data_IF_632131581473
#
_entry.id   IF_632131581473
#
_cell.length_a   1.000
_cell.length_b   1.000
_cell.length_c   1.000
_cell.angle_alpha   90.00
_cell.angle_beta   90.00
_cell.angle_gamma   90.00
#
_symmetry.space_group_name_H-M   'P 1'
#
loop_
_entity.id
_entity.type
_entity.pdbx_description
1 polymer ?
#
# COMPACT_ATOMS: atom_id res chain seq x y z
N UNK A 1 -2.11 2.16 -15.96
CA UNK A 1 -3.67 1.94 -15.75
C UNK A 1 -4.28 0.80 -16.53
N UNK A 2 -5.49 0.82 -15.32
CA UNK A 2 -5.94 -1.06 -15.52
C UNK A 2 -5.92 -1.27 -16.89
N UNK A 3 -6.20 -1.80 -17.77
CA UNK A 3 -6.41 -2.40 -19.08
C UNK A 3 -7.83 -2.86 -19.14
N UNK A 4 -8.89 -2.67 -20.27
CA UNK A 4 -9.90 -3.33 -19.96
C UNK A 4 -10.04 -5.24 -20.12
N UNK A 5 -9.29 -5.46 -20.86
CA UNK A 5 -8.49 -7.02 -21.27
C UNK A 5 -8.35 -7.81 -19.73
N UNK A 6 -7.57 -7.04 -18.88
CA UNK A 6 -6.39 -7.65 -18.38
C UNK A 6 -7.41 -7.41 -17.09
N UNK A 7 -8.53 -6.46 -16.66
CA UNK A 7 -9.59 -6.49 -15.61
C UNK A 7 -10.61 -7.49 -15.74
N UNK A 8 -11.29 -7.72 -17.22
CA UNK A 8 -11.94 -8.87 -17.39
C UNK A 8 -11.28 -10.24 -17.06
N UNK A 9 -10.06 -10.63 -17.79
CA UNK A 9 -9.81 -11.65 -17.39
C UNK A 9 -9.54 -12.26 -15.71
N UNK A 10 -9.63 -10.74 -14.92
CA UNK A 10 -8.89 -11.54 -13.43
C UNK A 10 -9.85 -11.37 -12.65
N UNK A 11 -11.49 -10.30 -13.54
CA UNK A 11 -12.72 -10.99 -12.98
C UNK A 11 -13.25 -12.52 -13.30
N UNK A 12 -13.00 -12.64 -14.29
CA UNK A 12 -12.94 -14.10 -15.03
C UNK A 12 -12.59 -15.46 -14.01
N UNK A 13 -11.32 -15.08 -13.54
CA UNK A 13 -10.22 -15.73 -12.83
C UNK A 13 -11.17 -15.59 -11.27
N UNK A 14 -11.38 -14.79 -11.27
CA UNK A 14 -12.00 -14.94 -9.45
C UNK A 14 -12.84 -15.60 -9.63
N UNK A 15 -14.25 -15.68 -10.76
CA UNK A 15 -15.21 -16.18 -11.02
C UNK A 15 -15.37 -17.42 -11.02
N UNK A 16 -13.89 -18.36 -11.84
CA UNK A 16 -13.87 -19.36 -11.84
C UNK A 16 -13.24 -20.10 -10.33
N UNK A 17 -12.57 -19.48 -9.90
CA UNK A 17 -11.85 -19.93 -8.08
C UNK A 17 -13.13 -19.89 -7.10
N UNK A 18 -14.54 -18.93 -7.81
CA UNK A 18 -15.62 -19.49 -6.66
C UNK A 18 -16.54 -19.24 -7.49
N UNK A 19 -16.42 -20.63 -8.05
CA UNK A 19 -17.84 -21.17 -8.71
C UNK A 19 -19.40 -20.85 -8.56
N UNK A 20 -19.79 -20.57 -7.02
CA UNK A 20 -20.73 -20.90 -6.51
C UNK A 20 -21.57 -18.87 -6.02
N UNK A 21 -20.50 -17.86 -6.67
CA UNK A 21 -20.69 -16.86 -6.59
C UNK A 21 -20.92 -16.38 -7.70
N UNK A 22 -22.36 -15.95 -7.67
CA UNK A 22 -22.76 -15.59 -9.21
C UNK A 22 -22.45 -13.94 -9.15
N UNK A 23 -21.50 -13.23 -10.15
CA UNK A 23 -21.52 -11.93 -10.62
C UNK A 23 -22.73 -10.87 -11.46
N UNK A 24 -22.97 -10.08 -11.05
CA UNK A 24 -24.19 -9.23 -11.86
C UNK A 24 -23.20 -8.43 -12.47
N UNK A 25 -23.41 -7.54 -13.64
CA UNK A 25 -23.00 -7.09 -14.51
C UNK A 25 -22.81 -5.79 -14.21
N UNK A 26 -24.00 -5.26 -13.03
CA UNK A 26 -24.06 -4.31 -12.19
C UNK A 26 -22.03 -4.04 -10.96
N UNK A 27 -22.02 -5.31 -10.40
CA UNK A 27 -20.90 -5.65 -9.51
C UNK A 27 -19.54 -5.31 -10.90
N UNK A 28 -19.57 -5.81 -12.02
CA UNK A 28 -18.11 -5.64 -12.44
C UNK A 28 -18.32 -4.19 -12.93
N UNK A 29 -19.00 -3.67 -13.17
CA UNK A 29 -19.22 -2.10 -13.07
C UNK A 29 -18.55 -1.00 -12.05
N UNK A 30 -19.17 -1.64 -10.90
CA UNK A 30 -18.14 -1.02 -9.42
C UNK A 30 -16.86 -1.74 -9.14
N UNK A 31 -16.53 -2.61 -9.51
CA UNK A 31 -15.38 -3.20 -9.55
C UNK A 31 -14.31 -2.51 -10.64
N UNK A 32 -14.89 -2.02 -12.01
CA UNK A 32 -14.27 -1.35 -12.31
C UNK A 32 -13.77 -0.07 -12.19
N UNK A 33 -15.11 0.96 -12.02
CA UNK A 33 -14.76 1.82 -11.73
C UNK A 33 -13.75 1.90 -10.10
N UNK A 34 -14.21 1.52 -9.45
CA UNK A 34 -12.92 1.34 -8.11
C UNK A 34 -11.75 1.06 -8.06
N UNK A 35 -11.56 -0.04 -9.04
CA UNK A 35 -10.52 -0.43 -9.57
C UNK A 35 -9.16 0.23 -10.70
N UNK A 36 -10.01 0.75 -11.79
CA UNK A 36 -9.47 1.37 -12.68
C UNK A 36 -8.04 2.41 -12.21
N UNK A 37 -7.90 2.56 -11.27
CA UNK A 37 -6.52 3.57 -10.98
C UNK A 37 -5.22 2.48 -10.41
N UNK A 38 -5.81 1.29 -10.52
CA UNK A 38 -4.71 0.33 -10.37
C UNK A 38 -3.39 0.00 -11.88
N UNK A 39 -2.38 -0.42 -11.58
CA UNK A 39 -1.97 -0.92 -13.04
C UNK A 39 -2.49 -2.20 -13.46
N UNK A 40 -2.17 -2.56 -14.37
CA UNK A 40 -2.26 -4.24 -14.88
C UNK A 40 -1.18 -5.20 -13.82
N UNK A 41 -0.16 -5.45 -13.70
CA UNK A 41 0.33 -6.28 -12.34
C UNK A 41 -0.23 -5.63 -11.23
N UNK A 42 -0.64 -4.50 -10.72
CA UNK A 42 -0.93 -4.53 -9.21
C UNK A 42 -2.54 -5.55 -9.39
N UNK A 43 -3.27 -5.14 -10.05
CA UNK A 43 -4.60 -5.93 -10.32
C UNK A 43 -4.69 -7.55 -10.42
N UNK A 44 -3.26 -7.71 -11.12
CA UNK A 44 -3.05 -9.30 -11.19
C UNK A 44 -2.65 -9.96 -10.33
N UNK A 45 -1.66 -8.77 -9.32
CA UNK A 45 -1.34 -10.04 -8.01
C UNK A 45 -2.08 -9.69 -7.30
N UNK A 46 -2.86 -8.95 -6.74
CA UNK A 46 -4.09 -8.63 -5.89
C UNK A 46 -5.12 -9.56 -5.89
N UNK A 47 -5.61 -10.36 -7.59
CA UNK A 47 -6.29 -11.46 -8.04
C UNK A 47 -5.44 -12.61 -7.14
N UNK A 48 -4.18 -12.90 -7.67
CA UNK A 48 -3.65 -14.32 -7.67
C UNK A 48 -3.61 -14.31 -5.94
N UNK A 49 -3.26 -13.21 -5.42
CA UNK A 49 -3.02 -13.62 -3.76
C UNK A 49 -4.22 -13.64 -3.32
N UNK A 50 -5.34 -12.71 -3.83
CA UNK A 50 -6.44 -13.08 -2.93
C UNK A 50 -6.84 -14.45 -3.50
N UNK A 51 -7.21 -15.63 -4.51
CA UNK A 51 -7.36 -16.68 -4.47
C UNK A 51 -6.40 -17.30 -3.90
N UNK A 52 -4.92 -17.21 -3.44
CA UNK A 52 -4.17 -18.04 -2.69
C UNK A 52 -4.38 -18.15 -1.53
N UNK A 53 -5.08 -17.29 -0.74
CA UNK A 53 -5.46 -16.91 0.76
C UNK A 53 -6.67 -16.67 1.38
N UNK A 54 -7.54 -16.46 0.41
CA UNK A 54 -8.89 -16.29 0.65
C UNK A 54 -10.14 -17.67 -0.05
N UNK A 55 -11.21 -18.31 1.18
CA UNK A 55 -11.93 -18.78 0.85
C UNK A 55 -13.30 -18.44 0.12
N UNK A 56 -13.34 -17.07 0.23
CA UNK A 56 -14.58 -15.96 -0.11
C UNK A 56 -14.15 -15.28 -1.68
N UNK A 57 -15.27 -14.83 -2.48
CA UNK A 57 -15.00 -13.83 -3.08
C UNK A 57 -14.95 -12.68 -2.60
N UNK A 58 -14.01 -12.15 -3.46
CA UNK A 58 -13.24 -10.91 -2.52
C UNK A 58 -14.36 -9.35 -2.49
N UNK A 59 -14.21 -8.70 -2.02
CA UNK A 59 -14.23 -7.22 -1.87
C UNK A 59 -13.34 -6.46 -2.17
N UNK A 60 -13.70 -5.31 -2.56
CA UNK A 60 -12.63 -4.60 -3.65
C UNK A 60 -11.84 -3.98 -2.34
N UNK A 61 -12.21 -3.52 -1.38
CA UNK A 61 -11.30 -3.26 -0.29
C UNK A 61 -10.21 -4.58 -0.01
N UNK A 62 -10.58 -5.46 -0.34
CA UNK A 62 -9.51 -6.99 -0.11
C UNK A 62 -8.39 -6.81 -0.88
N UNK A 63 -9.19 -6.51 -2.69
CA UNK A 63 -8.26 -6.58 -3.86
C UNK A 63 -6.92 -5.38 -3.64
N UNK A 64 -7.36 -3.87 -2.73
CA UNK A 64 -6.89 -2.95 -2.94
C UNK A 64 -5.80 -3.18 -1.68
N UNK A 65 -6.17 -3.73 -0.66
CA UNK A 65 -5.38 -4.31 0.57
C UNK A 65 -4.43 -5.71 0.31
N UNK A 66 -4.33 -6.17 -0.29
CA UNK A 66 -3.50 -7.03 -1.29
C UNK A 66 -2.76 -6.65 -2.09
N UNK A 67 -2.83 -4.94 -2.73
CA UNK A 67 -2.07 -4.37 -3.76
C UNK A 67 -0.78 -3.51 -2.84
N UNK A 68 -1.73 -3.26 -1.77
CA UNK A 68 -0.61 -2.59 -0.50
C UNK A 68 0.30 -3.51 0.30
N UNK A 69 -0.10 -4.71 0.47
CA UNK A 69 0.84 -5.66 0.86
C UNK A 69 2.28 -5.85 0.11
N UNK A 70 1.98 -5.59 -1.36
CA UNK A 70 3.28 -5.85 -2.18
C UNK A 70 3.74 -4.58 -2.08
N UNK A 71 3.42 -3.41 -1.21
CA UNK A 71 4.62 -2.29 -1.05
C UNK A 71 5.46 -2.29 -0.06
N UNK A 72 6.68 -1.70 -0.22
CA UNK A 72 7.34 -1.78 1.18
C UNK A 72 6.79 -1.17 2.26
N UNK A 73 6.83 -1.96 3.58
CA UNK A 73 6.62 -1.19 4.56
C UNK A 73 7.49 -0.18 5.06
N UNK A 74 6.80 0.56 5.38
CA UNK A 74 7.72 1.75 6.12
C UNK A 74 9.24 1.48 6.95
N UNK A 75 9.10 0.78 7.55
CA UNK A 75 10.24 0.17 8.38
C UNK A 75 11.14 -0.88 7.41
N UNK A 76 10.72 -1.47 6.15
CA UNK A 76 11.64 -2.25 5.17
C UNK A 76 12.31 -0.82 4.18
N UNK A 77 11.51 0.03 4.09
CA UNK A 77 12.30 1.81 3.15
C UNK A 77 13.05 2.25 4.49
N UNK A 78 12.29 2.94 5.79
CA UNK A 78 13.66 3.31 7.12
C UNK A 78 15.17 2.62 6.59
N UNK A 79 14.76 1.15 6.92
CA UNK A 79 16.11 0.49 7.30
C UNK A 79 17.39 0.55 5.95
N UNK A 80 16.36 -0.09 4.76
CA UNK A 80 17.52 0.66 3.60
C UNK A 80 17.91 2.03 3.69
N UNK A 81 17.19 2.90 4.06
CA UNK A 81 17.46 4.65 4.04
C UNK A 81 18.70 4.69 4.92
N UNK A 82 18.73 4.29 6.05
CA UNK A 82 19.83 4.05 7.05
C UNK A 82 20.46 3.24 6.79
N UNK A 83 20.75 2.09 6.04
CA UNK A 83 21.71 1.25 5.58
C UNK A 83 22.55 1.47 3.75
N UNK A 84 21.69 2.79 3.25
CA UNK A 84 22.33 3.56 2.44
C UNK A 84 23.01 4.89 2.95
N UNK A 85 22.57 5.56 4.00
CA UNK A 85 23.29 6.75 4.55
C UNK A 85 24.71 5.98 5.36
N UNK A 86 24.79 4.95 6.08
CA UNK A 86 25.80 4.34 6.64
C UNK A 86 26.87 3.98 5.39
N UNK A 87 25.97 3.62 4.54
CA UNK A 87 27.29 3.63 3.13
C UNK A 87 27.88 4.92 2.71
N UNK A 88 27.24 6.03 2.73
CA UNK A 88 27.28 7.52 2.54
C UNK A 88 26.63 7.47 1.04
N UNK A 89 25.74 6.56 0.82
CA UNK A 89 25.07 6.69 -0.78
C UNK A 89 23.81 6.88 -0.50
N UNK A 90 23.28 8.14 -1.59
CA UNK A 90 21.75 8.16 -1.44
C UNK A 90 21.30 7.58 -2.57
N UNK A 91 20.39 6.99 -1.77
CA UNK A 91 19.31 5.45 -2.98
C UNK A 91 18.42 6.61 -3.76
N UNK A 92 18.16 5.84 -4.50
CA UNK A 92 16.83 6.46 -5.55
C UNK A 92 15.59 6.43 -4.60
N UNK A 93 14.99 6.79 -4.29
CA UNK A 93 13.60 7.14 -3.67
C UNK A 93 12.24 7.11 -4.65
N UNK A 94 11.65 6.66 -4.15
CA UNK A 94 10.13 6.81 -4.88
C UNK A 94 9.29 7.82 -4.35
N UNK A 95 8.13 8.39 -5.02
CA UNK A 95 7.16 9.38 -4.61
C UNK A 95 6.78 9.30 -3.09
N UNK A 96 6.18 8.51 -2.53
CA UNK A 96 6.12 8.02 -0.85
C UNK A 96 7.73 8.97 0.02
N UNK A 97 8.17 7.89 -0.47
CA UNK A 97 9.77 7.69 -0.04
C UNK A 97 10.36 9.13 0.10
N UNK A 98 10.30 9.56 -0.93
CA UNK A 98 11.25 11.37 -1.17
C UNK A 98 9.87 12.43 -0.44
N UNK A 99 8.86 12.14 -0.52
CA UNK A 99 7.66 13.10 0.26
C UNK A 99 8.11 12.76 1.78
N UNK A 100 8.20 11.61 2.45
CA UNK A 100 7.93 11.39 3.74
C UNK A 100 9.68 11.36 3.99
N UNK A 101 10.75 11.69 3.12
CA UNK A 101 12.02 12.17 3.60
C UNK A 101 12.51 13.65 3.50
N UNK A 102 11.94 14.49 2.61
CA UNK A 102 11.47 15.72 2.95
C UNK A 102 10.50 16.41 3.73
N UNK A 103 9.34 15.61 4.29
CA UNK A 103 8.87 15.97 5.64
C UNK A 103 9.88 15.94 7.09
N UNK A 104 10.90 14.96 6.99
CA UNK A 104 11.58 14.82 8.52
C UNK A 104 13.19 15.61 7.88
N UNK A 105 13.29 16.61 7.03
CA UNK A 105 14.56 17.39 6.63
C UNK A 105 14.94 16.91 5.62
N UNK A 106 14.83 16.18 5.05
CA UNK A 106 15.75 15.83 3.59
C UNK A 106 16.87 14.43 3.69
N UNK A 107 17.36 14.73 2.63
CA UNK A 107 18.07 13.28 2.86
C UNK A 107 19.45 13.93 3.41
N UNK A 108 19.91 15.30 3.28
CA UNK A 108 21.41 15.64 3.78
C UNK A 108 21.13 15.80 5.41
N UNK A 109 20.14 16.15 5.68
CA UNK A 109 19.92 16.49 6.88
C UNK A 109 20.03 14.64 7.89
N UNK A 110 19.00 14.00 7.29
CA UNK A 110 18.83 12.25 7.20
C UNK A 110 20.08 11.74 7.36
N UNK A 111 21.08 11.72 6.90
CA UNK A 111 22.48 10.77 6.43
C UNK A 111 23.71 11.90 7.57
N UNK A 112 23.16 12.78 8.18
CA UNK A 112 24.44 13.02 9.04
C UNK A 112 23.52 12.50 10.53
N UNK A 113 22.36 12.32 10.57
CA UNK A 113 21.86 12.59 11.75
C UNK A 113 21.93 11.14 12.83
N UNK A 114 22.50 11.11 14.37
CA UNK A 114 22.91 10.06 15.09
C UNK A 114 21.73 9.10 14.77
N UNK A 115 22.27 7.55 14.92
CA UNK A 115 21.15 7.07 14.88
C UNK A 115 20.44 6.72 16.42
N UNK A 116 20.78 7.66 17.24
CA UNK A 116 20.36 7.65 18.76
C UNK A 116 19.13 8.46 17.93
N UNK A 117 19.39 9.64 17.51
CA UNK A 117 18.26 11.16 17.25
C UNK A 117 17.12 10.43 15.85
N UNK A 118 17.54 9.40 15.41
CA UNK A 118 17.00 8.98 13.80
C UNK A 118 15.56 8.05 14.77
N UNK A 119 15.94 7.54 15.50
CA UNK A 119 14.56 6.64 16.10
C UNK A 119 13.59 7.67 16.75
N UNK A 120 13.88 8.78 16.87
CA UNK A 120 12.64 9.44 17.44
C UNK A 120 12.08 9.90 16.43
N UNK A 121 12.70 10.28 15.13
CA UNK A 121 11.98 11.11 13.88
C UNK A 121 11.40 9.52 13.15
N UNK A 122 11.77 8.94 13.60
CA UNK A 122 10.91 7.20 12.51
C UNK A 122 9.38 7.61 12.59
N UNK A 123 8.90 7.68 13.84
CA UNK A 123 7.89 8.07 13.78
C UNK A 123 6.71 9.04 12.97
N UNK A 124 7.97 10.19 12.53
CA UNK A 124 7.17 11.33 11.64
C UNK A 124 7.52 10.42 10.15
N UNK A 125 8.59 10.22 10.11
CA UNK A 125 8.79 9.63 8.79
C UNK A 125 7.92 8.74 8.10
N UNK A 126 7.63 7.59 9.07
CA UNK A 126 6.66 6.61 9.04
C UNK A 126 4.99 7.33 8.69
N UNK A 127 4.60 7.88 9.51
CA UNK A 127 3.19 9.04 9.16
C UNK A 127 3.17 9.49 7.32
N UNK A 128 4.26 10.59 7.55
CA UNK A 128 4.20 10.60 6.21
C UNK A 128 4.27 9.92 5.10
N UNK A 129 4.77 9.09 4.99
CA UNK A 129 5.14 7.50 3.83
C UNK A 129 4.00 7.07 3.61
N UNK A 130 3.20 6.79 4.75
CA UNK A 130 1.80 6.24 4.91
C UNK A 130 0.52 7.31 4.26
N UNK A 131 0.63 8.08 4.52
CA UNK A 131 -0.29 9.54 3.88
C UNK A 131 0.02 9.35 2.49
N UNK A 132 1.99 9.79 2.28
CA UNK A 132 2.00 9.65 0.70
C UNK A 132 1.38 8.26 0.21
N UNK A 133 1.66 7.21 0.09
CA UNK A 133 1.53 5.92 -0.44
C UNK A 133 -0.15 5.26 -0.87
N UNK A 134 -0.64 6.31 0.48
CA UNK A 134 -2.16 5.78 0.53
C UNK A 134 -2.84 6.83 -1.07
N UNK A 135 -1.81 8.32 -1.08
CA UNK A 135 -2.53 9.15 -2.10
C UNK A 135 -1.90 9.00 -3.84
N UNK A 136 -0.85 7.86 -3.10
CA UNK A 136 -0.52 7.61 -4.73
C UNK A 136 -1.22 6.25 -5.38
N UNK A 137 -1.77 5.22 -3.89
CA UNK A 137 -2.63 4.47 -4.73
C UNK A 137 -3.85 4.56 -4.82
N UNK A 138 -4.37 5.31 -4.66
CA UNK A 138 -5.72 6.09 -4.05
C UNK A 138 -6.63 5.32 -3.25
N UNK A 139 -5.63 4.80 -2.50
CA UNK A 139 -6.16 3.78 -1.07
C UNK A 139 -6.84 4.40 -0.07
N UNK A 140 -8.18 4.45 0.54
CA UNK A 140 -8.66 5.03 1.64
C UNK A 140 -7.93 4.91 2.77
N UNK A 141 -7.90 5.95 3.69
CA UNK A 141 -6.91 6.61 4.46
C UNK A 141 -7.31 5.57 5.40
N UNK A 142 -6.52 4.89 6.22
CA UNK A 142 -6.46 3.80 7.05
C UNK A 142 -6.25 4.65 8.56
N UNK A 143 -7.57 4.78 8.73
CA UNK A 143 -8.11 5.67 9.94
C UNK A 143 -7.37 4.81 11.10
N UNK A 144 -5.98 5.36 11.99
CA UNK A 144 -5.11 4.97 13.02
C UNK A 144 -6.61 4.85 13.89
N UNK A 145 -7.22 4.06 14.35
CA UNK A 145 -7.90 3.69 16.00
C UNK A 145 -7.38 4.10 16.91
N UNK A 146 -6.84 5.00 17.34
CA UNK A 146 -6.43 5.11 18.22
C UNK A 146 -7.81 4.68 19.68
N UNK A 147 -7.50 3.44 20.07
CA UNK A 147 -8.42 2.66 21.08
C UNK A 147 -8.14 3.91 22.50
N UNK A 148 -9.26 4.66 22.29
CA UNK A 148 -9.65 5.59 23.70
C UNK A 148 -9.77 4.67 25.18
N UNK A 149 -9.08 4.49 25.74
CA UNK A 149 -9.81 3.50 27.25
C UNK A 149 -10.60 4.28 27.73
N UNK A 150 -11.86 3.32 27.73
CA UNK A 150 -13.15 3.51 28.65
C UNK A 150 -12.78 3.07 29.89
N UNK A 151 -13.07 4.06 30.75
CA UNK A 151 -13.01 4.27 32.03
C UNK A 151 -14.09 4.25 32.61
N UNK A 152 -14.23 2.20 32.77
CA UNK A 152 -15.98 2.44 33.43
C UNK A 152 -15.75 3.06 35.21
N UNK A 153 -16.77 3.73 35.43
CA UNK A 153 -17.09 4.18 36.91
C UNK A 153 -18.36 3.43 37.14
#
# INVERSE_FOLDING_TARGET
>A
MLNEEVFHKGIALLMAAYPDYECSSATVDVYRERLCRLTDKEFEAAVYRHIDTCKWFPKISELLGAVQSLLPSAIDVWTQLIAAAEAGEQPEMDGATKKAMDFIGGWEQFSITSYDDLRFIFKAFREAYLEAQDRETGAPPQISTRTVPQLEG
#
